data_IF_340156124608
#
_entry.id   IF_340156124608
#
_cell.length_a   1.000
_cell.length_b   1.000
_cell.length_c   1.000
_cell.angle_alpha   90.00
_cell.angle_beta   90.00
_cell.angle_gamma   90.00
#
_symmetry.space_group_name_H-M   'P 1'
#
loop_
_entity.id
_entity.type
_entity.pdbx_description
1 polymer ?
#
# COMPACT_ATOMS: atom_id res chain seq x y z
N UNK A 1 1.14 -7.25 17.54
CA UNK A 1 0.88 -7.68 15.95
C UNK A 1 0.00 -6.63 15.20
N UNK A 2 -0.64 -5.74 15.67
CA UNK A 2 -1.69 -5.19 14.58
C UNK A 2 -1.11 -3.50 14.91
N UNK A 3 -0.04 -2.79 15.36
CA UNK A 3 -0.36 -1.78 16.08
C UNK A 3 0.03 -0.48 15.09
N UNK A 4 0.16 -0.89 13.52
CA UNK A 4 -0.67 -0.39 12.54
C UNK A 4 -1.76 -0.35 12.07
N UNK A 5 -2.37 -0.37 12.82
CA UNK A 5 -4.12 -0.16 12.74
C UNK A 5 -4.46 0.88 13.70
N UNK A 6 -5.89 0.86 13.33
CA UNK A 6 -6.49 1.81 13.84
C UNK A 6 -7.65 1.97 13.52
N UNK A 7 -8.80 1.63 14.35
CA UNK A 7 -10.07 1.71 14.35
C UNK A 7 -10.74 3.22 14.22
N UNK A 8 -11.25 3.79 12.84
CA UNK A 8 -12.20 4.65 12.52
C UNK A 8 -13.46 4.85 12.67
N UNK A 9 -13.93 5.31 13.21
CA UNK A 9 -15.70 5.38 13.93
C UNK A 9 -16.32 6.32 14.13
N UNK A 10 -17.51 6.33 13.91
CA UNK A 10 -18.57 7.52 14.71
C UNK A 10 -18.43 8.54 13.95
N UNK A 11 -18.03 8.28 12.70
CA UNK A 11 -18.53 9.41 11.67
C UNK A 11 -19.78 8.88 10.61
N UNK A 12 -20.34 10.11 9.85
CA UNK A 12 -21.23 9.84 9.05
C UNK A 12 -21.84 8.62 8.24
N UNK A 13 -22.80 8.48 8.07
CA UNK A 13 -22.88 7.01 6.85
C UNK A 13 -22.39 7.50 5.26
N UNK A 14 -22.89 8.78 4.88
CA UNK A 14 -22.55 9.32 4.05
C UNK A 14 -21.04 9.24 3.39
N UNK A 15 -20.42 9.24 4.49
CA UNK A 15 -18.60 8.84 4.21
C UNK A 15 -18.11 8.69 3.67
N UNK A 16 -17.30 9.31 2.33
CA UNK A 16 -17.13 8.04 1.55
C UNK A 16 -15.53 8.04 1.55
N UNK A 17 -14.68 6.57 0.97
CA UNK A 17 -13.43 6.47 1.32
C UNK A 17 -12.26 7.75 1.12
N UNK A 18 -12.91 8.45 0.07
CA UNK A 18 -12.28 9.25 -0.22
C UNK A 18 -12.17 11.08 0.58
N UNK A 19 -13.13 10.51 1.62
CA UNK A 19 -12.89 11.89 2.64
C UNK A 19 -11.92 11.47 3.85
N UNK A 20 -12.07 10.21 3.85
CA UNK A 20 -11.00 9.49 5.18
C UNK A 20 -9.42 9.23 4.53
N UNK A 21 -9.26 9.58 3.18
CA UNK A 21 -8.33 9.67 2.65
C UNK A 21 -7.96 11.53 2.89
N UNK A 22 -8.49 12.16 2.51
CA UNK A 22 -8.28 13.63 2.80
C UNK A 22 -7.99 14.22 4.32
N UNK A 23 -8.60 12.82 5.04
CA UNK A 23 -8.58 13.39 6.84
C UNK A 23 -7.12 12.83 6.63
N UNK A 24 -6.77 11.57 6.51
CA UNK A 24 -5.26 11.25 6.48
C UNK A 24 -4.62 11.67 5.37
N UNK A 25 -4.49 12.79 5.24
CA UNK A 25 -3.73 12.47 4.06
C UNK A 25 -2.21 12.82 4.15
N UNK A 26 -1.72 13.33 5.55
CA UNK A 26 -0.17 13.80 6.22
C UNK A 26 0.04 12.18 6.08
N UNK A 27 -0.55 11.09 6.08
CA UNK A 27 0.07 9.70 5.95
C UNK A 27 -0.01 8.67 4.45
N UNK A 28 -0.78 9.59 3.73
CA UNK A 28 -1.50 8.71 2.37
C UNK A 28 -0.43 8.26 1.57
N UNK A 29 0.80 9.74 1.25
CA UNK A 29 2.09 9.52 0.89
C UNK A 29 3.45 8.27 1.42
N UNK A 30 2.80 7.98 2.38
CA UNK A 30 3.38 7.20 3.67
C UNK A 30 2.85 5.72 3.07
N UNK A 31 1.63 5.25 2.14
CA UNK A 31 1.51 4.14 2.27
C UNK A 31 -0.17 4.05 3.15
N UNK A 32 -0.61 4.91 3.52
CA UNK A 32 -2.15 4.89 4.38
C UNK A 32 -3.16 3.92 3.20
N UNK A 33 -3.62 3.45 3.90
CA UNK A 33 -5.20 2.75 3.30
C UNK A 33 -6.16 2.47 3.99
N UNK A 34 -7.65 1.94 3.79
CA UNK A 34 -8.80 1.94 4.44
C UNK A 34 -9.27 0.90 4.29
N UNK A 35 -9.82 0.23 5.10
CA UNK A 35 -11.07 -1.00 5.39
C UNK A 35 -11.95 -0.66 5.90
N UNK A 36 -13.21 -0.48 5.11
CA UNK A 36 -14.42 -0.84 5.64
C UNK A 36 -14.67 -2.02 6.34
N UNK A 37 -15.48 -1.81 7.88
CA UNK A 37 -16.20 -2.58 8.40
C UNK A 37 -17.81 -2.45 8.06
N UNK A 38 -18.41 -1.32 8.27
CA UNK A 38 -19.35 -0.87 8.02
C UNK A 38 -19.78 0.46 7.77
N UNK A 39 -20.80 1.08 7.64
CA UNK A 39 -20.97 2.63 7.27
C UNK A 39 -20.54 3.50 7.99
N UNK A 40 -20.46 2.89 9.22
CA UNK A 40 -19.84 4.03 10.48
C UNK A 40 -18.50 3.78 10.88
N UNK A 41 -18.04 2.37 10.70
CA UNK A 41 -16.78 1.60 10.79
C UNK A 41 -15.68 1.53 9.91
N UNK A 42 -14.48 1.89 9.93
CA UNK A 42 -13.17 1.75 9.25
C UNK A 42 -12.21 1.37 9.86
N UNK A 43 -11.11 0.61 9.56
CA UNK A 43 -10.14 0.29 9.89
C UNK A 43 -8.83 1.06 8.91
N UNK A 44 -8.21 1.99 9.92
CA UNK A 44 -7.06 2.77 9.29
C UNK A 44 -5.54 1.63 9.14
N UNK A 45 -5.11 1.63 7.90
CA UNK A 45 -4.31 1.06 7.69
C UNK A 45 -3.06 2.01 7.56
N UNK A 46 -2.25 1.80 8.79
CA UNK A 46 -0.84 2.63 7.89
C UNK A 46 0.74 2.00 7.90
N UNK A 47 1.24 2.62 7.48
CA UNK A 47 2.98 1.86 7.20
C UNK A 47 3.78 1.42 8.22
N UNK A 48 3.09 2.15 9.37
CA UNK A 48 4.21 1.87 10.49
C UNK A 48 3.28 1.95 11.81
N UNK A 49 3.52 1.44 12.97
CA UNK A 49 3.01 1.83 14.55
C UNK A 49 3.28 2.95 14.60
N UNK A 50 4.45 3.97 14.38
CA UNK A 50 4.50 5.30 14.50
C UNK A 50 3.56 6.21 13.58
N UNK A 51 3.29 6.05 13.09
CA UNK A 51 2.43 6.88 11.84
C UNK A 51 0.78 6.26 12.40
N UNK A 52 0.56 5.30 12.65
CA UNK A 52 -0.65 5.06 13.51
C UNK A 52 -0.75 5.50 14.64
N UNK A 53 0.41 5.58 15.28
CA UNK A 53 0.15 6.38 16.76
C UNK A 53 0.39 8.31 16.98
N UNK A 54 1.19 8.50 15.90
CA UNK A 54 0.55 9.57 15.30
C UNK A 54 -1.04 10.54 15.03
N UNK A 55 -1.27 9.20 14.23
CA UNK A 55 -2.87 9.41 13.76
C UNK A 55 -3.69 9.23 15.00
N UNK A 56 -3.66 8.47 15.94
CA UNK A 56 -4.33 8.69 17.72
C UNK A 56 -4.00 9.53 18.13
N UNK A 57 -3.28 10.46 18.11
CA UNK A 57 -3.23 12.34 18.54
C UNK A 57 -3.99 13.01 18.04
N UNK A 58 -4.48 12.92 16.50
CA UNK A 58 -5.13 13.24 15.89
C UNK A 58 -6.30 13.77 16.55
N UNK A 59 -7.02 14.97 16.30
CA UNK A 59 -8.42 14.92 16.65
C UNK A 59 -8.90 15.74 15.56
N UNK A 60 -9.73 15.03 15.02
CA UNK A 60 -10.69 15.39 14.16
C UNK A 60 -12.11 15.49 14.24
N UNK A 61 -12.99 16.60 14.23
CA UNK A 61 -14.19 17.16 14.22
C UNK A 61 -15.19 16.46 13.23
N UNK A 62 -14.85 15.30 12.63
CA UNK A 62 -16.06 14.67 11.52
C UNK A 62 -15.71 13.28 11.72
N UNK A 63 -15.03 12.45 12.89
CA UNK A 63 -14.80 11.34 13.12
C UNK A 63 -14.00 11.20 14.33
N UNK A 64 -13.88 9.69 14.67
CA UNK A 64 -12.91 9.33 16.05
C UNK A 64 -12.26 8.43 15.47
N UNK A 65 -10.99 8.08 16.33
CA UNK A 65 -9.58 7.21 16.07
C UNK A 65 -9.69 6.57 17.45
N UNK A 66 -9.55 5.15 17.47
CA UNK A 66 -9.05 4.08 18.95
C UNK A 66 -7.56 3.08 18.29
N UNK A 67 -6.93 2.91 19.66
CA UNK A 67 -6.28 2.06 19.03
C UNK A 67 -6.54 0.40 18.64
N UNK A 68 -6.53 -0.62 17.62
CA UNK A 68 -7.51 -1.63 17.91
C UNK A 68 -7.54 -2.47 18.94
N UNK A 69 -7.18 -2.60 19.71
CA UNK A 69 -7.26 -2.80 21.28
C UNK A 69 -8.25 -2.66 22.13
N UNK A 70 -8.57 -1.36 22.14
CA UNK A 70 -9.73 -0.67 22.26
C UNK A 70 -11.31 -0.73 21.11
N UNK A 71 -10.64 -1.24 19.90
CA UNK A 71 -11.89 -1.20 18.87
C UNK A 71 -12.93 -2.52 19.39
N UNK A 72 -14.19 -2.42 18.36
CA UNK A 72 -15.10 -2.67 18.19
C UNK A 72 -14.72 -4.04 18.20
N UNK A 73 -15.78 -5.07 18.76
CA UNK A 73 -16.00 -6.07 18.16
C UNK A 73 -15.67 -6.97 16.91
N UNK A 74 -16.64 -6.39 16.08
CA UNK A 74 -17.10 -6.06 14.62
C UNK A 74 -14.79 -5.51 13.54
N UNK A 75 -14.70 -4.88 14.24
CA UNK A 75 -13.61 -4.61 13.73
C UNK A 75 -12.39 -5.00 14.25
N UNK A 76 -12.15 -5.89 15.51
CA UNK A 76 -11.71 -7.06 15.54
C UNK A 76 -11.63 -7.98 14.99
N UNK A 77 -12.51 -8.71 14.80
CA UNK A 77 -12.94 -9.84 14.16
C UNK A 77 -12.42 -9.80 12.39
N UNK A 78 -12.80 -8.85 11.97
CA UNK A 78 -12.61 -8.39 10.30
C UNK A 78 -10.93 -8.01 10.29
N UNK A 79 -10.59 -7.23 11.17
CA UNK A 79 -9.12 -7.48 11.08
C UNK A 79 -8.06 -8.60 11.32
N UNK A 80 -8.82 -9.58 12.20
CA UNK A 80 -8.01 -11.05 12.33
C UNK A 80 -8.55 -12.06 10.91
N UNK A 81 -9.66 -11.82 10.32
CA UNK A 81 -10.37 -12.16 9.08
C UNK A 81 -9.32 -12.02 8.02
N UNK A 82 -8.56 -10.93 7.79
CA UNK A 82 -8.32 -9.96 6.93
C UNK A 82 -6.85 -9.93 6.81
N UNK A 83 -6.20 -10.61 7.87
CA UNK A 83 -4.87 -10.10 8.12
C UNK A 83 -3.91 -10.15 6.99
N UNK A 84 -4.03 -10.65 5.77
CA UNK A 84 -3.02 -10.88 4.88
C UNK A 84 -3.17 -9.55 3.96
N UNK A 85 -4.30 -9.03 4.06
CA UNK A 85 -5.13 -7.45 2.92
C UNK A 85 -4.72 -6.31 4.24
N UNK A 86 -4.67 -6.59 5.33
CA UNK A 86 -4.26 -5.61 6.62
C UNK A 86 -2.79 -5.56 6.86
N UNK A 87 -1.86 -5.33 5.71
CA UNK A 87 -0.18 -5.50 5.49
C UNK A 87 -0.19 -3.62 5.60
N UNK A 88 0.73 -3.33 6.68
CA UNK A 88 1.53 -2.11 6.07
C UNK A 88 1.53 -2.50 4.21
N UNK A 89 1.84 -0.99 3.81
CA UNK A 89 1.82 -0.75 2.48
C UNK A 89 3.00 -1.17 2.02
N UNK A 90 3.14 -1.90 0.93
CA UNK A 90 4.50 -2.13 0.23
C UNK A 90 4.68 -1.68 -1.31
N UNK A 91 5.48 -0.72 -1.08
CA UNK A 91 5.52 -0.30 -2.78
C UNK A 91 5.52 -1.43 -3.67
N UNK A 92 5.09 -1.12 -4.59
CA UNK A 92 4.74 -2.19 -5.82
C UNK A 92 6.10 -1.82 -6.32
N UNK A 93 6.75 -3.70 -6.66
CA UNK A 93 7.88 -3.44 -7.53
C UNK A 93 7.85 -2.62 -8.86
N UNK A 94 9.16 -1.88 -8.88
CA UNK A 94 8.61 -1.25 -10.35
C UNK A 94 9.04 -1.80 -11.40
N UNK A 95 8.19 -2.33 -12.21
CA UNK A 95 7.94 -2.99 -13.62
C UNK A 95 9.16 -2.89 -14.59
N UNK A 96 10.04 -3.02 -15.03
CA UNK A 96 10.95 -2.86 -15.55
C UNK A 96 10.16 -3.44 -16.64
N UNK A 97 10.04 -2.89 -17.93
CA UNK A 97 9.46 -3.12 -19.39
C UNK A 97 10.81 -4.14 -19.87
N UNK A 98 12.14 -3.89 -19.30
CA UNK A 98 13.12 -4.77 -19.97
C UNK A 98 13.37 -6.10 -19.80
N UNK A 99 12.83 -6.03 -17.95
CA UNK A 99 12.39 -7.32 -17.12
C UNK A 99 11.52 -8.29 -18.23
N UNK A 100 10.31 -7.26 -18.10
CA UNK A 100 9.21 -7.54 -18.57
C UNK A 100 9.46 -8.74 -20.08
N UNK A 101 9.96 -7.80 -20.94
CA UNK A 101 10.62 -8.46 -22.16
C UNK A 101 11.60 -9.71 -22.41
N UNK A 102 12.47 -9.31 -21.06
CA UNK A 102 13.19 -11.32 -21.04
C UNK A 102 11.99 -11.89 -20.97
N UNK A 103 11.41 -11.90 -19.77
CA UNK A 103 10.38 -12.94 -19.38
C UNK A 103 9.96 -13.63 -20.27
N UNK A 104 9.27 -12.76 -21.01
CA UNK A 104 7.86 -12.85 -21.88
C UNK A 104 9.47 -13.58 -23.49
N UNK A 105 10.25 -13.01 -23.07
CA UNK A 105 11.15 -13.99 -24.70
C UNK A 105 11.94 -15.11 -24.25
N UNK A 106 12.01 -15.31 -22.90
CA UNK A 106 12.56 -16.45 -22.82
C UNK A 106 10.53 -17.48 -22.34
N UNK A 107 9.94 -17.31 -22.30
CA UNK A 107 8.28 -18.22 -21.91
C UNK A 107 7.79 -18.20 -23.01
N UNK A 108 8.52 -17.75 -24.47
CA UNK A 108 8.19 -18.08 -25.68
C UNK A 108 8.62 -18.26 -26.83
N UNK A 109 10.54 -18.90 -25.92
CA UNK A 109 11.58 -19.57 -26.68
C UNK A 109 12.24 -18.46 -27.77
N UNK A 110 12.15 -17.47 -27.52
CA UNK A 110 12.19 -16.14 -28.72
C UNK A 110 14.04 -15.96 -28.13
N UNK A 111 14.56 -17.08 -27.15
CA UNK A 111 16.17 -16.46 -27.04
C UNK A 111 17.01 -16.81 -28.44
N UNK A 112 17.26 -15.43 -28.86
CA UNK A 112 17.52 -14.68 -30.07
C UNK A 112 19.41 -15.58 -30.07
N UNK A 113 19.80 -15.62 -31.44
CA UNK A 113 20.96 -16.03 -31.77
C UNK A 113 21.08 -14.48 -32.28
N UNK A 114 20.20 -13.46 -32.75
CA UNK A 114 20.06 -12.09 -32.90
C UNK A 114 20.35 -10.95 -31.96
N UNK A 115 20.34 -11.00 -30.94
CA UNK A 115 20.40 -10.80 -29.47
C UNK A 115 21.88 -10.22 -28.77
N UNK A 116 22.60 -10.70 -28.96
CA UNK A 116 24.04 -11.23 -29.02
C UNK A 116 24.92 -9.77 -29.47
N UNK A 117 24.92 -9.72 -30.42
CA UNK A 117 25.13 -8.83 -31.52
C UNK A 117 24.77 -7.14 -30.77
N UNK A 118 23.72 -7.36 -30.93
CA UNK A 118 23.60 -5.55 -30.70
C UNK A 118 23.63 -5.53 -29.40
N UNK A 119 23.51 -6.43 -28.32
CA UNK A 119 23.68 -6.15 -26.84
C UNK A 119 25.08 -5.92 -26.22
N UNK A 120 25.81 -6.57 -27.36
CA UNK A 120 27.45 -6.40 -27.43
C UNK A 120 27.75 -4.71 -27.88
N UNK A 121 27.16 -4.32 -28.74
CA UNK A 121 26.70 -3.14 -29.49
C UNK A 121 26.77 -2.19 -28.63
N UNK A 122 25.37 -2.24 -27.99
CA UNK A 122 25.07 -1.39 -27.27
C UNK A 122 25.97 -0.72 -25.91
N UNK A 123 26.84 -2.17 -25.70
CA UNK A 123 27.44 -2.18 -24.10
C UNK A 123 29.24 -1.55 -24.71
N UNK A 124 29.26 -2.26 -26.13
CA UNK A 124 30.59 -0.80 -26.46
C UNK A 124 30.46 0.29 -26.89
N UNK A 125 29.17 0.75 -26.84
CA UNK A 125 29.22 2.13 -26.88
C UNK A 125 28.92 3.31 -25.92
N UNK A 126 28.57 2.52 -24.71
CA UNK A 126 28.23 2.53 -23.50
C UNK A 126 29.76 3.08 -22.96
N UNK A 127 30.59 1.57 -23.30
CA UNK A 127 31.99 1.83 -22.21
C UNK A 127 33.30 2.95 -23.26
N UNK A 128 32.74 3.27 -24.26
CA UNK A 128 33.04 4.61 -25.78
C UNK A 128 32.37 6.13 -24.90
N UNK A 129 31.46 6.16 -24.13
CA UNK A 129 31.13 7.38 -23.75
C UNK A 129 31.38 7.97 -22.48
N UNK A 130 32.38 6.97 -22.00
CA UNK A 130 32.93 7.54 -20.13
C UNK A 130 34.56 8.03 -20.67
#
# INVERSE_FOLDING_TARGET
>A
EYGHLIEIYEFAPDLLTRDLMVVFKDFSDKGFDVKWVDDTHAIGIFASNVAAHSALSMRHPLLKVRALSQATRQTKMKAKRCTEFLLPYKARPDTNAAVARSLVAGALGLSNAVDRKKSNEDRQKLRAAR
#
